data_IF_781788127679
#
_entry.id   IF_781788127679
#
_cell.length_a   1.000
_cell.length_b   1.000
_cell.length_c   1.000
_cell.angle_alpha   90.00
_cell.angle_beta   90.00
_cell.angle_gamma   90.00
#
_symmetry.space_group_name_H-M   'P 1'
#
loop_
_entity.id
_entity.type
_entity.pdbx_description
1 polymer ?
#
# COMPACT_ATOMS: atom_id res chain seq x y z
N UNK A 1 -7.60 32.34 39.43
CA UNK A 1 -6.67 31.46 39.05
C UNK A 1 -6.59 30.92 37.85
N UNK A 2 -6.11 31.14 36.64
CA UNK A 2 -6.10 30.75 35.56
C UNK A 2 -5.22 29.00 35.59
N UNK A 3 -6.11 27.48 36.22
CA UNK A 3 -5.44 26.69 36.12
C UNK A 3 -4.72 25.77 35.17
N UNK A 4 -3.78 25.69 34.68
CA UNK A 4 -2.97 24.96 33.45
C UNK A 4 -3.85 24.21 32.79
N UNK A 5 -3.75 25.20 31.65
CA UNK A 5 -4.45 24.67 30.21
C UNK A 5 -3.86 22.94 29.80
N UNK A 6 -4.75 22.22 30.07
CA UNK A 6 -4.65 20.78 29.63
C UNK A 6 -4.51 21.28 27.90
N UNK A 7 -3.29 21.29 27.17
CA UNK A 7 -3.31 20.66 26.38
C UNK A 7 -3.23 19.17 26.10
N UNK A 8 -4.25 18.38 25.22
CA UNK A 8 -4.22 17.49 24.84
C UNK A 8 -3.10 16.79 24.24
N UNK A 9 -2.09 16.08 24.33
CA UNK A 9 -1.34 15.70 23.52
C UNK A 9 -1.26 14.64 22.97
N UNK A 10 -1.48 14.69 21.41
CA UNK A 10 -1.51 13.86 20.53
C UNK A 10 -0.39 12.87 20.13
N UNK A 11 -0.52 11.49 20.66
CA UNK A 11 0.56 10.57 20.17
C UNK A 11 0.09 10.15 18.93
N UNK A 12 1.20 10.21 17.62
CA UNK A 12 1.19 9.29 16.21
C UNK A 12 2.61 8.40 16.77
N UNK A 13 2.41 7.66 15.56
CA UNK A 13 3.28 6.54 15.57
C UNK A 13 4.09 6.66 14.10
N UNK A 14 4.94 6.84 13.94
CA UNK A 14 5.55 7.31 12.52
C UNK A 14 6.83 5.91 12.31
N UNK A 15 6.36 5.03 11.20
CA UNK A 15 6.63 3.80 11.23
C UNK A 15 7.99 4.66 9.87
N UNK A 16 9.25 4.40 9.82
CA UNK A 16 10.24 5.00 8.97
C UNK A 16 10.83 3.94 7.99
N UNK A 17 10.92 3.48 6.91
CA UNK A 17 11.55 2.11 6.22
C UNK A 17 12.71 3.13 5.91
N UNK A 18 13.64 2.46 5.81
CA UNK A 18 14.95 2.61 4.80
C UNK A 18 14.55 1.57 3.55
N UNK A 19 14.88 2.14 2.21
CA UNK A 19 14.75 1.75 0.93
C UNK A 19 16.04 2.12 0.60
N UNK A 20 16.60 0.72 -0.28
CA UNK A 20 17.93 1.26 -1.15
C UNK A 20 17.34 1.59 -2.28
N UNK A 21 16.01 1.76 -3.01
CA UNK A 21 15.78 2.31 -4.45
C UNK A 21 14.70 3.35 -4.35
N UNK A 22 14.94 4.72 -3.74
CA UNK A 22 14.45 5.70 -3.74
C UNK A 22 13.90 6.22 -5.05
N UNK A 23 12.51 6.53 -5.26
CA UNK A 23 11.67 6.46 -6.73
C UNK A 23 12.48 8.40 -6.92
N UNK A 24 12.84 8.74 -8.17
CA UNK A 24 13.03 9.80 -8.48
C UNK A 24 11.79 10.69 -8.15
N UNK A 25 10.26 10.42 -8.51
CA UNK A 25 9.01 10.81 -8.42
C UNK A 25 8.39 10.93 -7.15
N UNK A 26 9.43 11.51 -6.15
CA UNK A 26 8.39 11.56 -4.85
C UNK A 26 7.59 12.57 -4.57
N UNK A 27 6.80 12.81 -4.27
CA UNK A 27 5.66 13.56 -4.11
C UNK A 27 5.53 14.12 -2.91
N UNK A 28 5.52 15.85 -3.65
CA UNK A 28 5.25 16.93 -2.61
C UNK A 28 4.07 16.92 -1.82
N UNK A 29 4.18 16.53 -0.86
CA UNK A 29 2.82 16.91 0.71
C UNK A 29 3.08 18.08 0.87
N UNK A 30 1.81 18.78 1.22
CA UNK A 30 1.81 19.90 2.03
C UNK A 30 0.69 20.08 2.98
N UNK A 31 1.21 19.83 4.06
CA UNK A 31 0.49 19.99 5.43
C UNK A 31 -0.43 21.63 5.47
N UNK A 32 -1.36 21.95 5.20
CA UNK A 32 -1.63 23.34 6.36
C UNK A 32 -2.32 22.63 7.46
N UNK A 33 -1.22 23.00 8.52
CA UNK A 33 -1.32 22.82 10.07
C UNK A 33 -2.54 23.84 10.99
N UNK A 34 -3.46 24.63 10.03
CA UNK A 34 -4.11 25.39 9.97
C UNK A 34 -4.10 26.13 10.99
N UNK A 35 -2.97 26.62 12.10
CA UNK A 35 -3.08 27.75 12.88
C UNK A 35 -1.51 27.92 12.83
N UNK A 36 -0.96 27.94 12.29
CA UNK A 36 0.89 28.27 11.97
C UNK A 36 0.88 28.84 10.64
N UNK A 37 1.49 29.91 9.92
CA UNK A 37 1.87 30.66 9.50
C UNK A 37 2.83 29.79 8.36
N UNK A 38 3.14 29.13 8.55
CA UNK A 38 3.95 27.79 7.79
C UNK A 38 3.34 26.28 7.40
N UNK A 39 3.15 26.45 5.71
CA UNK A 39 2.66 25.15 5.64
C UNK A 39 4.06 24.07 5.46
N UNK A 40 3.88 23.28 6.13
CA UNK A 40 4.89 22.22 6.29
C UNK A 40 5.14 21.42 4.75
N UNK A 41 5.93 21.16 3.76
CA UNK A 41 5.97 20.62 2.87
C UNK A 41 6.91 18.88 3.45
N UNK A 42 6.83 17.84 3.08
CA UNK A 42 7.22 16.92 3.20
C UNK A 42 7.33 16.23 1.64
N UNK A 43 8.46 15.65 1.66
CA UNK A 43 8.62 14.27 0.49
C UNK A 43 8.20 12.86 0.81
N UNK A 44 7.08 12.54 -0.15
CA UNK A 44 6.29 11.26 0.37
C UNK A 44 6.59 10.50 -0.91
N UNK A 45 6.16 9.21 -0.71
CA UNK A 45 6.36 8.05 -2.05
C UNK A 45 5.03 8.29 -2.54
N UNK A 46 5.28 8.41 -3.97
CA UNK A 46 3.60 8.52 -4.81
C UNK A 46 3.33 7.43 -4.72
N UNK A 47 1.89 7.58 -5.01
CA UNK A 47 0.90 6.24 -4.43
C UNK A 47 1.15 4.84 -6.03
N UNK A 48 1.85 5.02 -6.80
CA UNK A 48 2.15 4.41 -7.39
C UNK A 48 3.36 3.02 -7.15
N UNK A 49 4.23 3.97 -6.24
CA UNK A 49 5.55 3.85 -5.08
C UNK A 49 4.67 2.63 -3.98
N UNK A 50 4.16 3.55 -3.44
CA UNK A 50 3.20 2.33 -2.77
C UNK A 50 2.57 1.16 -2.93
N UNK A 51 2.01 1.07 -4.06
CA UNK A 51 1.15 -0.11 -4.08
C UNK A 51 2.40 -1.09 -4.67
N UNK A 52 3.72 -0.31 -5.25
CA UNK A 52 4.73 -1.57 -5.81
C UNK A 52 5.18 -2.23 -4.54
N UNK A 53 5.08 -1.15 -3.95
CA UNK A 53 5.54 -1.76 -2.48
C UNK A 53 5.32 -2.73 -1.89
N UNK A 54 3.79 -3.00 -1.51
CA UNK A 54 2.99 -3.78 -1.26
C UNK A 54 3.17 -4.81 -2.08
N UNK A 55 2.52 -5.08 -3.21
CA UNK A 55 2.74 -5.70 -3.97
C UNK A 55 4.27 -6.61 -4.10
N UNK A 56 5.22 -6.47 -3.71
CA UNK A 56 6.53 -6.93 -3.71
C UNK A 56 6.40 -7.59 -2.04
N UNK A 57 5.75 -6.90 -1.22
CA UNK A 57 5.53 -7.74 -0.11
C UNK A 57 4.79 -8.69 -0.05
N UNK A 58 3.68 -8.31 -0.79
CA UNK A 58 2.48 -10.07 -0.59
C UNK A 58 3.03 -10.65 -1.43
N UNK A 59 3.48 -10.84 -2.60
CA UNK A 59 4.24 -11.66 -3.54
C UNK A 59 5.35 -12.42 -2.72
N UNK A 60 6.20 -11.65 -2.11
CA UNK A 60 7.43 -11.95 -1.14
C UNK A 60 7.12 -13.15 -0.17
N UNK A 61 5.96 -12.38 0.48
CA UNK A 61 5.77 -13.52 1.25
C UNK A 61 4.79 -14.39 1.20
N UNK A 62 3.69 -14.04 0.24
CA UNK A 62 2.75 -14.88 0.20
C UNK A 62 1.43 -15.23 0.95
N UNK A 63 0.75 -16.76 1.25
CA UNK A 63 -0.35 -16.67 1.83
C UNK A 63 0.37 -17.02 3.40
N UNK A 64 1.21 -16.73 3.99
CA UNK A 64 2.06 -16.76 5.21
C UNK A 64 1.51 -15.20 5.69
N UNK A 65 1.65 -14.45 4.46
CA UNK A 65 1.53 -12.93 4.90
C UNK A 65 0.55 -12.38 5.83
N UNK A 66 0.21 -11.79 6.87
CA UNK A 66 -0.48 -11.20 7.99
C UNK A 66 -0.73 -9.60 7.45
N UNK A 67 -0.22 -8.78 6.53
CA UNK A 67 -0.22 -7.74 6.09
C UNK A 67 -1.91 -7.94 5.15
N UNK A 68 -2.99 -8.10 6.15
CA UNK A 68 -4.34 -8.01 5.38
C UNK A 68 -4.58 -6.91 5.34
N UNK A 69 -4.36 -5.60 5.83
CA UNK A 69 -4.94 -4.36 5.73
C UNK A 69 -4.31 -3.99 4.42
N UNK A 70 -3.36 -4.07 4.05
CA UNK A 70 -2.23 -3.58 2.78
C UNK A 70 -2.77 -4.03 1.45
N UNK A 71 -3.87 -5.16 1.36
CA UNK A 71 -4.36 -5.89 0.23
C UNK A 71 -5.62 -4.37 0.40
N UNK A 72 -6.71 -3.70 0.83
CA UNK A 72 -7.18 -2.91 1.05
C UNK A 72 -6.53 -1.60 0.62
N UNK A 73 -5.48 -1.32 1.03
CA UNK A 73 -4.65 -0.30 0.44
C UNK A 73 -4.19 -0.16 -0.95
N UNK A 74 -4.08 -1.57 -1.98
CA UNK A 74 -3.94 -1.56 -2.73
C UNK A 74 -4.82 -1.07 -3.81
N UNK A 75 -5.98 -1.94 -3.39
CA UNK A 75 -7.01 -1.73 -4.00
C UNK A 75 -7.72 -0.44 -4.23
N UNK A 76 -7.61 0.66 -2.75
CA UNK A 76 -8.11 1.70 -2.41
C UNK A 76 -7.24 2.34 -3.64
N UNK A 77 -5.72 2.42 -3.80
CA UNK A 77 -5.30 3.43 -4.65
C UNK A 77 -5.15 2.86 -6.00
N UNK A 78 -5.57 1.96 -6.70
CA UNK A 78 -5.92 1.07 -8.15
C UNK A 78 -7.40 1.33 -8.44
N UNK A 79 -8.50 1.63 -7.48
CA UNK A 79 -9.54 1.76 -7.54
C UNK A 79 -10.41 2.71 -7.18
N UNK A 80 -9.95 3.24 -6.29
CA UNK A 80 -10.74 4.48 -5.88
C UNK A 80 -10.04 6.05 -5.82
N UNK A 81 -9.11 6.29 -5.71
CA UNK A 81 -8.00 6.96 -5.80
C UNK A 81 -7.24 7.07 -7.23
N UNK A 82 -6.58 5.97 -7.73
CA UNK A 82 -6.40 6.44 -9.12
C UNK A 82 -4.81 6.54 -8.79
N UNK A 83 -4.16 5.80 -9.59
CA UNK A 83 -2.98 5.92 -10.49
C UNK A 83 -2.33 6.44 -12.00
N UNK A 84 -1.35 6.56 -12.14
CA UNK A 84 -0.92 6.88 -13.33
C UNK A 84 -0.20 5.54 -13.58
N UNK A 85 -0.63 5.22 -14.55
CA UNK A 85 -0.28 3.54 -15.59
C UNK A 85 1.02 3.40 -15.51
N UNK A 86 1.38 4.32 -16.24
CA UNK A 86 3.25 4.34 -16.88
C UNK A 86 3.93 4.07 -15.53
N UNK A 87 3.85 4.97 -15.03
CA UNK A 87 4.64 5.17 -13.38
C UNK A 87 4.48 4.11 -12.30
N UNK A 88 3.39 3.18 -12.34
CA UNK A 88 3.05 2.23 -11.46
C UNK A 88 3.91 1.00 -12.58
N UNK A 89 3.87 0.88 -13.74
CA UNK A 89 4.40 -0.13 -14.65
C UNK A 89 5.95 -0.15 -14.21
N UNK A 90 6.61 1.54 -14.56
CA UNK A 90 7.86 1.25 -13.72
C UNK A 90 8.28 0.74 -12.79
N UNK A 91 7.50 1.66 -11.92
CA UNK A 91 7.76 0.63 -9.90
C UNK A 91 7.53 -0.54 -10.26
N UNK A 92 6.43 -1.62 -10.99
CA UNK A 92 6.09 -2.61 -10.71
C UNK A 92 7.46 -3.22 -11.24
N UNK A 93 7.56 -3.01 -12.86
CA UNK A 93 9.26 -3.40 -13.36
C UNK A 93 9.98 -3.44 -12.26
N UNK A 94 10.72 -2.24 -12.13
CA UNK A 94 11.53 -2.03 -10.79
C UNK A 94 11.63 -3.09 -9.67
N UNK A 95 10.84 -2.94 -9.09
CA UNK A 95 10.64 -3.78 -7.53
C UNK A 95 10.27 -5.18 -7.97
N UNK A 96 9.70 -5.48 -8.89
CA UNK A 96 9.20 -7.15 -8.54
C UNK A 96 9.73 -7.75 -10.09
N UNK A 97 9.56 -7.02 -11.61
CA UNK A 97 10.15 -8.11 -12.40
C UNK A 97 11.50 -8.22 -12.75
N UNK A 98 11.64 -6.99 -12.53
CA UNK A 98 13.58 -7.26 -12.72
C UNK A 98 14.23 -7.26 -11.14
N UNK A 99 13.65 -6.98 -10.02
CA UNK A 99 14.36 -7.64 -9.02
C UNK A 99 14.90 -9.22 -9.04
N UNK A 100 16.12 -9.39 -9.13
CA UNK A 100 16.67 -10.63 -8.86
C UNK A 100 15.72 -11.62 -7.69
N UNK A 101 15.77 -11.03 -6.69
CA UNK A 101 15.04 -11.48 -5.20
C UNK A 101 13.67 -11.76 -5.37
N UNK A 102 13.20 -11.26 -6.65
CA UNK A 102 11.92 -12.16 -6.42
C UNK A 102 11.26 -13.05 -7.22
N UNK A 103 10.34 -13.74 -7.59
CA UNK A 103 9.70 -14.77 -8.65
C UNK A 103 9.46 -14.57 -9.61
N UNK A 104 8.62 -13.33 -9.70
CA UNK A 104 7.73 -13.38 -10.94
C UNK A 104 8.27 -12.29 -11.88
N UNK A 105 8.44 -12.87 -12.99
CA UNK A 105 9.14 -12.20 -14.21
C UNK A 105 8.07 -11.83 -14.88
N UNK A 106 6.77 -11.48 -15.08
CA UNK A 106 5.82 -11.38 -15.56
C UNK A 106 4.37 -10.42 -15.09
N UNK A 107 3.94 -9.73 -15.71
CA UNK A 107 2.05 -9.64 -14.79
C UNK A 107 1.32 -11.12 -14.84
N UNK A 108 1.81 -11.54 -15.88
CA UNK A 108 0.84 -13.06 -15.64
C UNK A 108 1.27 -14.04 -14.61
N UNK A 109 2.58 -13.81 -14.25
CA UNK A 109 3.15 -14.58 -13.10
C UNK A 109 2.43 -13.82 -11.78
N UNK A 110 2.72 -12.67 -11.72
CA UNK A 110 2.04 -11.82 -10.61
C UNK A 110 0.13 -12.02 -10.46
N UNK A 111 -0.11 -12.29 -11.37
CA UNK A 111 -1.61 -12.32 -11.36
C UNK A 111 -1.65 -14.43 -10.97
N UNK A 112 -1.22 -14.94 -11.02
CA UNK A 112 -1.38 -15.79 -11.16
C UNK A 112 -0.82 -15.99 -9.27
N UNK A 113 0.45 -15.90 -9.29
CA UNK A 113 0.54 -15.48 -7.24
C UNK A 113 -0.29 -14.93 -6.48
N UNK A 114 -0.87 -13.96 -6.94
CA UNK A 114 -1.78 -13.52 -6.32
C UNK A 114 -3.30 -14.14 -6.26
N UNK A 115 -3.95 -14.76 -7.52
CA UNK A 115 -4.29 -15.81 -7.51
C UNK A 115 -4.45 -17.10 -5.90
N UNK A 116 -3.38 -17.63 -6.20
CA UNK A 116 -2.99 -18.76 -5.22
C UNK A 116 -3.05 -18.03 -4.09
N UNK A 117 -2.52 -16.87 -3.61
CA UNK A 117 -2.56 -16.02 -1.85
C UNK A 117 -3.73 -16.21 -1.72
N UNK A 118 -4.88 -15.68 -2.60
CA UNK A 118 -5.98 -15.03 -2.68
C UNK A 118 -7.14 -16.27 -2.43
N UNK A 119 -6.86 -17.03 -3.36
CA UNK A 119 -7.23 -18.49 -2.67
C UNK A 119 -7.23 -19.51 -1.47
N UNK A 120 -5.86 -19.01 -0.91
CA UNK A 120 -6.02 -19.84 0.37
C UNK A 120 -6.59 -19.24 1.42
N UNK A 121 -7.59 -20.58 1.95
CA UNK A 121 -8.68 -20.63 3.37
C UNK A 121 -7.94 -19.76 4.46
N UNK A 122 -6.59 -19.55 4.84
CA UNK A 122 -6.61 -19.02 6.20
C UNK A 122 -6.57 -17.33 5.41
N UNK A 123 -5.61 -17.21 4.59
CA UNK A 123 -5.96 -15.60 4.30
C UNK A 123 -7.12 -15.37 3.92
N UNK A 124 -7.80 -15.68 3.50
CA UNK A 124 -9.19 -15.48 2.97
C UNK A 124 -10.24 -15.23 4.51
N UNK A 125 -10.06 -15.98 5.43
CA UNK A 125 -10.67 -15.76 6.53
C UNK A 125 -10.03 -14.59 7.20
N UNK A 126 -8.72 -14.33 7.54
CA UNK A 126 -8.14 -13.22 8.17
C UNK A 126 -8.66 -11.85 7.26
N UNK A 127 -8.08 -12.28 5.75
CA UNK A 127 -8.90 -10.87 5.22
C UNK A 127 -10.40 -10.69 5.33
N UNK A 128 -11.11 -10.93 5.54
CA UNK A 128 -12.31 -11.12 6.39
C UNK A 128 -12.65 -10.75 7.15
N UNK A 129 -11.92 -10.47 8.18
CA UNK A 129 -12.19 -10.08 9.10
C UNK A 129 -12.38 -8.49 9.27
N UNK A 130 -13.30 -7.94 10.19
CA UNK A 130 -13.47 -6.70 10.17
C UNK A 130 -12.57 -5.67 10.52
N UNK A 131 -11.33 -6.12 11.48
CA UNK A 131 -10.37 -5.45 11.75
C UNK A 131 -9.39 -5.10 11.32
N UNK A 132 -9.52 -5.84 9.63
CA UNK A 132 -7.96 -5.47 8.59
C UNK A 132 -9.04 -5.14 7.53
N UNK A 133 -10.54 -5.41 7.42
CA UNK A 133 -11.27 -5.01 6.06
C UNK A 133 -12.06 -2.75 6.88
N UNK A 134 -10.95 -1.87 6.26
CA UNK A 134 -11.25 -0.76 6.53
C UNK A 134 -11.66 -0.30 5.80
N UNK A 135 -12.09 -0.30 4.46
CA UNK A 135 -12.76 -0.19 3.36
C UNK A 135 -14.15 -0.96 3.89
N UNK A 136 -14.77 -1.44 4.32
CA UNK A 136 -15.65 -2.31 4.36
C UNK A 136 -16.90 -2.95 3.06
N UNK A 137 -15.88 -3.03 1.96
CA UNK A 137 -16.25 -3.83 1.06
C UNK A 137 -16.10 -5.19 0.77
N UNK A 138 -16.62 -5.78 0.47
CA UNK A 138 -16.01 -7.38 -0.41
C UNK A 138 -14.90 -7.74 -0.47
N UNK A 139 -14.40 -8.69 0.39
CA UNK A 139 -12.79 -8.94 0.55
C UNK A 139 -12.99 -9.89 -1.18
N UNK A 140 -14.29 -10.40 -1.45
CA UNK A 140 -14.02 -11.33 -3.20
C UNK A 140 -13.91 -9.93 -3.83
N UNK A 141 -14.29 -8.85 -3.89
CA UNK A 141 -14.62 -8.07 -4.98
C UNK A 141 -13.29 -7.01 -4.88
N UNK A 142 -12.65 -7.06 -3.61
CA UNK A 142 -10.95 -6.81 -3.70
C UNK A 142 -9.88 -7.51 -4.39
N UNK A 143 -10.28 -8.72 -4.28
CA UNK A 143 -9.07 -9.35 -4.25
C UNK A 143 -9.40 -9.91 -5.87
N UNK A 144 -10.26 -10.02 -6.26
CA UNK A 144 -10.64 -10.43 -7.67
C UNK A 144 -10.47 -8.57 -8.54
N UNK A 145 -10.63 -7.98 -8.18
CA UNK A 145 -9.89 -6.41 -8.57
C UNK A 145 -8.77 -6.24 -8.67
N UNK A 146 -8.04 -6.78 -7.59
CA UNK A 146 -6.62 -6.75 -8.09
C UNK A 146 -5.56 -8.02 -8.73
N UNK A 147 -6.61 -8.67 -8.59
CA UNK A 147 -6.24 -9.57 -9.73
C UNK A 147 -6.33 -9.17 -11.21
N UNK A 148 -7.37 -9.06 -11.39
CA UNK A 148 -7.41 -8.39 -13.05
C UNK A 148 -6.92 -7.43 -13.30
N UNK A 149 -6.64 -6.01 -12.38
CA UNK A 149 -5.49 -5.40 -12.70
C UNK A 149 -4.10 -5.85 -13.29
N UNK A 150 -3.40 -6.96 -12.90
CA UNK A 150 -2.37 -7.05 -13.05
C UNK A 150 -2.79 -8.47 -14.14
N UNK A 151 -3.72 -8.68 -14.72
CA UNK A 151 -3.80 -9.86 -15.67
C UNK A 151 -3.44 -9.63 -17.04
#
# INVERSE_FOLDING_TARGET
GVGPRYCPSIETKVDIGVHNLVSPDLAEICFDLGKLDDAVTILADSNEQVVAEKLRSLLRIGAASTRYKDVFDIYYLLCKKGVRERELDDAVRALVIEDPTMRERSYGDIANRLSRVFGDRRFKRELSRAKNNWLEISPDKVTSAITAYFS
#
